data_IF_524618324339
#
_entry.id   IF_524618324339
#
_cell.length_a   1.000
_cell.length_b   1.000
_cell.length_c   1.000
_cell.angle_alpha   90.00
_cell.angle_beta   90.00
_cell.angle_gamma   90.00
#
_symmetry.space_group_name_H-M   'P 1'
#
loop_
_entity.id
_entity.type
_entity.pdbx_description
1 polymer ?
#
# COMPACT_ATOMS: atom_id res chain seq x y z
N UNK A 1 -6.46 23.72 -6.20
CA UNK A 1 -6.04 22.31 -6.74
C UNK A 1 -6.16 21.31 -5.95
N UNK A 2 -6.02 21.70 -4.61
CA UNK A 2 -6.57 21.01 -3.31
C UNK A 2 -7.82 20.70 -3.32
N UNK A 3 -8.32 21.55 -3.97
CA UNK A 3 -10.56 21.68 -3.83
C UNK A 3 -11.25 20.16 -4.09
N UNK A 4 -10.29 19.63 -5.80
CA UNK A 4 -10.32 18.05 -6.37
C UNK A 4 -10.34 17.19 -5.11
N UNK A 5 -8.96 17.10 -4.75
CA UNK A 5 -9.05 15.76 -3.74
C UNK A 5 -9.85 15.40 -2.13
N UNK A 6 -10.58 17.14 -2.08
CA UNK A 6 -11.32 17.00 -0.29
C UNK A 6 -12.45 16.38 -1.15
N UNK A 7 -12.65 16.28 -2.12
CA UNK A 7 -14.18 16.12 -2.55
C UNK A 7 -14.86 14.56 -2.87
N UNK A 8 -13.67 13.75 -2.31
CA UNK A 8 -14.39 12.27 -2.70
C UNK A 8 -15.52 12.14 -2.27
N UNK A 9 -15.83 12.58 -0.72
CA UNK A 9 -17.20 12.19 -0.13
C UNK A 9 -18.53 12.92 -0.99
N UNK A 10 -18.42 13.67 -2.04
CA UNK A 10 -19.44 14.03 -2.74
C UNK A 10 -19.28 13.15 -3.85
N UNK A 11 -18.20 12.85 -4.47
CA UNK A 11 -18.39 11.99 -5.96
C UNK A 11 -18.88 10.17 -5.48
N UNK A 12 -18.47 9.92 -4.60
CA UNK A 12 -19.39 9.09 -3.91
C UNK A 12 -20.60 8.96 -2.71
N UNK A 13 -21.74 8.21 -4.04
CA UNK A 13 -22.92 9.00 -2.74
C UNK A 13 -23.29 8.14 -1.74
N UNK A 14 -23.00 6.57 -1.86
CA UNK A 14 -23.00 5.85 -0.66
C UNK A 14 -22.16 4.72 0.02
N UNK A 15 -22.13 5.25 1.19
CA UNK A 15 -20.75 4.13 1.45
C UNK A 15 -22.00 2.59 1.81
N UNK A 16 -20.66 1.39 2.28
CA UNK A 16 -20.13 0.93 1.36
C UNK A 16 -20.25 0.48 -0.22
N UNK A 17 -21.60 1.01 -0.04
CA UNK A 17 -22.05 0.40 -1.59
C UNK A 17 -21.65 0.57 -2.76
N UNK A 18 -21.06 1.72 -3.66
CA UNK A 18 -20.85 2.39 -4.31
C UNK A 18 -19.91 1.13 -5.10
N UNK A 19 -19.94 0.86 -6.50
CA UNK A 19 -19.28 0.34 -7.21
C UNK A 19 -17.90 1.03 -7.65
N UNK A 20 -16.50 1.26 -7.43
CA UNK A 20 -15.55 1.66 -7.82
C UNK A 20 -15.18 1.29 -9.23
N UNK A 21 -14.77 2.33 -9.99
CA UNK A 21 -13.92 1.87 -10.98
C UNK A 21 -12.66 2.73 -11.23
N UNK A 22 -11.95 1.90 -10.90
CA UNK A 22 -10.50 2.22 -11.07
C UNK A 22 -9.20 2.51 -11.93
N UNK A 23 -10.26 2.44 -13.21
CA UNK A 23 -9.82 2.54 -14.48
C UNK A 23 -10.81 3.96 -15.02
N UNK A 24 -11.21 4.18 -14.81
CA UNK A 24 -11.82 5.20 -14.74
C UNK A 24 -11.43 6.54 -14.68
N UNK A 25 -11.41 7.90 -16.29
CA UNK A 25 -11.10 8.82 -16.04
C UNK A 25 -10.57 9.37 -15.33
N UNK A 26 -11.58 9.80 -13.94
CA UNK A 26 -11.93 10.47 -12.72
C UNK A 26 -10.87 10.00 -11.67
N UNK A 27 -10.80 8.62 -11.56
CA UNK A 27 -9.74 7.69 -10.57
C UNK A 27 -8.47 8.30 -11.08
N UNK A 28 -8.14 7.87 -12.45
CA UNK A 28 -6.45 7.54 -12.61
C UNK A 28 -6.39 9.47 -12.54
N UNK A 29 -7.15 10.62 -13.02
CA UNK A 29 -6.93 12.05 -12.70
C UNK A 29 -6.54 12.25 -10.72
N UNK A 30 -7.59 11.63 -9.79
CA UNK A 30 -6.91 11.67 -8.80
C UNK A 30 -5.71 10.95 -8.49
N UNK A 31 -5.85 10.14 -9.23
CA UNK A 31 -4.48 8.57 -8.56
C UNK A 31 -3.25 9.86 -8.76
N UNK A 32 -2.83 10.45 -10.22
CA UNK A 32 -2.06 11.53 -10.64
C UNK A 32 -2.10 12.66 -9.67
N UNK A 33 -2.78 13.34 -9.82
CA UNK A 33 -2.53 14.26 -8.30
C UNK A 33 -2.40 13.79 -7.26
N UNK A 34 -2.79 12.36 -6.84
CA UNK A 34 -1.99 12.13 -5.39
C UNK A 34 -0.10 12.03 -5.76
N UNK A 35 0.15 11.12 -6.79
CA UNK A 35 1.54 11.02 -7.12
C UNK A 35 2.64 12.29 -7.19
N UNK A 36 1.71 13.16 -7.79
CA UNK A 36 2.46 14.55 -7.99
C UNK A 36 2.67 15.15 -6.60
N UNK A 37 1.74 15.34 -5.94
CA UNK A 37 1.77 15.57 -4.42
C UNK A 37 3.15 15.00 -3.24
N UNK A 38 2.66 13.47 -3.48
CA UNK A 38 3.65 12.59 -2.44
C UNK A 38 5.28 12.56 -3.16
N UNK A 39 5.72 13.60 -4.43
CA UNK A 39 6.41 13.83 -4.88
C UNK A 39 7.22 12.32 -5.67
N UNK A 40 7.00 11.00 -4.80
CA UNK A 40 7.63 9.81 -5.27
C UNK A 40 6.20 8.66 -5.47
N UNK A 41 7.16 7.62 -5.80
CA UNK A 41 6.18 6.56 -5.49
C UNK A 41 6.47 6.12 -4.21
N UNK A 42 6.99 6.28 -3.35
CA UNK A 42 7.14 5.80 -2.03
C UNK A 42 7.87 4.64 -1.91
N UNK A 43 8.43 4.01 -3.21
CA UNK A 43 8.82 2.70 -2.95
C UNK A 43 10.62 2.40 -2.83
N UNK A 44 11.47 1.95 -2.46
CA UNK A 44 12.91 1.68 -2.57
C UNK A 44 13.02 1.16 -3.91
N UNK A 45 12.67 0.93 -4.85
CA UNK A 45 12.44 0.48 -6.03
C UNK A 45 12.69 1.36 -7.20
N UNK A 46 13.99 1.03 -7.89
CA UNK A 46 14.16 2.03 -9.46
C UNK A 46 12.85 1.82 -10.14
N UNK A 47 12.30 3.38 -11.18
CA UNK A 47 11.54 3.25 -12.20
C UNK A 47 11.61 2.18 -13.16
N UNK A 48 12.99 1.15 -13.54
CA UNK A 48 12.87 0.69 -14.61
C UNK A 48 12.15 -0.34 -14.35
N UNK A 49 11.91 -0.92 -13.07
CA UNK A 49 11.13 -2.34 -12.64
C UNK A 49 9.49 -1.71 -13.33
N UNK A 50 9.09 -0.56 -13.11
CA UNK A 50 7.85 -0.11 -13.72
C UNK A 50 7.55 -0.30 -15.16
N UNK A 51 8.54 -0.08 -15.97
CA UNK A 51 7.89 -0.25 -17.91
C UNK A 51 8.03 -2.04 -17.61
N UNK A 52 8.99 -2.24 -16.84
CA UNK A 52 9.07 -4.04 -17.27
C UNK A 52 7.78 -4.76 -17.21
N UNK A 53 6.67 -4.00 -15.94
CA UNK A 53 5.43 -4.89 -15.78
C UNK A 53 4.58 -4.47 -16.70
N UNK A 54 4.54 -3.30 -17.47
CA UNK A 54 3.31 -2.93 -18.65
C UNK A 54 3.64 -3.77 -19.55
N UNK A 55 4.78 -4.50 -20.13
CA UNK A 55 4.64 -5.45 -21.30
C UNK A 55 4.55 -6.93 -20.80
N UNK A 56 4.69 -7.75 -19.42
CA UNK A 56 4.60 -8.85 -18.74
C UNK A 56 2.56 -8.41 -18.52
N UNK A 57 1.87 -8.03 -17.93
CA UNK A 57 0.49 -7.65 -17.94
C UNK A 57 -0.08 -7.57 -19.29
N UNK A 58 0.91 -7.40 -20.61
CA UNK A 58 -0.25 -7.43 -22.25
C UNK A 58 0.15 -9.55 -21.88
N UNK A 59 1.28 -9.96 -22.12
CA UNK A 59 1.38 -11.59 -22.02
C UNK A 59 0.58 -12.15 -21.33
N UNK A 60 0.31 -12.03 -20.27
CA UNK A 60 -1.24 -12.62 -19.27
C UNK A 60 -2.37 -13.23 -19.87
N UNK A 61 -2.77 -12.16 -20.96
CA UNK A 61 -3.75 -11.74 -21.84
C UNK A 61 -4.50 -13.13 -22.66
N UNK A 62 -3.02 -13.28 -22.86
CA UNK A 62 -2.92 -14.36 -24.33
C UNK A 62 -3.24 -15.76 -24.41
N UNK A 63 -3.50 -16.49 -22.72
CA UNK A 63 -3.72 -17.53 -22.26
C UNK A 63 -2.66 -18.58 -22.35
N UNK A 64 -1.48 -17.84 -23.00
CA UNK A 64 -0.28 -18.87 -23.45
C UNK A 64 0.76 -19.22 -21.98
N UNK A 65 0.96 -20.66 -21.86
CA UNK A 65 1.45 -21.19 -20.34
C UNK A 65 2.36 -20.24 -20.65
N UNK A 66 3.56 -19.87 -19.39
CA UNK A 66 4.31 -19.42 -19.59
C UNK A 66 5.98 -20.25 -19.54
N UNK A 67 6.26 -20.23 -19.75
CA UNK A 67 7.58 -21.04 -20.30
C UNK A 67 8.54 -21.05 -19.04
N UNK A 68 9.37 -22.11 -18.46
CA UNK A 68 10.41 -22.36 -17.15
C UNK A 68 10.67 -21.04 -17.12
N UNK A 69 11.59 -20.59 -18.26
CA UNK A 69 12.31 -19.01 -18.36
C UNK A 69 11.53 -17.86 -17.70
N UNK A 70 10.29 -18.07 -18.44
CA UNK A 70 9.06 -17.27 -17.93
C UNK A 70 8.61 -16.88 -16.39
N UNK A 71 8.30 -18.57 -16.21
CA UNK A 71 8.24 -18.24 -14.77
C UNK A 71 9.68 -17.78 -13.62
N UNK A 72 10.42 -18.79 -14.11
CA UNK A 72 12.21 -17.87 -13.79
C UNK A 72 12.16 -16.48 -13.44
N UNK A 73 11.73 -15.93 -14.74
CA UNK A 73 11.68 -14.44 -14.50
C UNK A 73 11.10 -13.78 -14.19
N UNK A 74 9.29 -14.43 -13.75
CA UNK A 74 8.43 -14.03 -13.09
C UNK A 74 8.33 -13.73 -11.35
N UNK A 75 9.25 -15.08 -11.23
CA UNK A 75 10.16 -15.30 -9.36
C UNK A 75 10.67 -14.32 -9.59
N UNK A 76 11.69 -13.88 -9.81
CA UNK A 76 12.85 -13.43 -9.83
C UNK A 76 12.80 -11.42 -9.88
N UNK A 77 11.41 -11.65 -10.26
CA UNK A 77 10.89 -9.56 -10.39
C UNK A 77 10.17 -9.79 -9.58
N UNK A 78 10.37 -9.41 -8.20
CA UNK A 78 9.77 -8.67 -7.26
C UNK A 78 8.58 -7.89 -7.71
N UNK A 79 7.56 -8.65 -7.97
CA UNK A 79 6.59 -7.43 -9.11
C UNK A 79 5.74 -7.64 -7.47
N UNK A 80 6.13 -6.36 -6.47
CA UNK A 80 4.88 -5.99 -5.33
C UNK A 80 4.48 -5.06 -5.93
N UNK A 81 3.51 -4.81 -5.99
CA UNK A 81 1.77 -3.77 -6.27
C UNK A 81 2.37 -2.69 -4.89
N UNK A 82 2.04 -1.43 -5.69
CA UNK A 82 2.19 -0.36 -4.64
C UNK A 82 0.86 -0.25 -4.12
N UNK A 83 0.84 0.09 -3.56
CA UNK A 83 -0.97 0.24 -2.60
C UNK A 83 -1.46 2.11 -3.61
N UNK A 84 -2.57 2.15 -4.00
CA UNK A 84 -3.70 3.14 -4.59
C UNK A 84 -3.96 4.03 -3.60
N UNK A 85 -3.13 5.64 -3.86
CA UNK A 85 -3.23 6.71 -3.18
C UNK A 85 -5.16 7.13 -3.08
N UNK A 86 -5.33 6.91 -3.76
CA UNK A 86 -6.64 7.19 -3.64
C UNK A 86 -7.66 6.66 -2.98
N UNK A 87 -7.93 4.89 -2.93
CA UNK A 87 -8.08 3.95 -1.81
C UNK A 87 -7.49 4.57 -0.60
N UNK A 88 -6.02 4.80 -0.46
CA UNK A 88 -6.14 5.16 1.14
C UNK A 88 -7.02 6.24 1.69
N UNK A 89 -6.85 7.71 0.46
CA UNK A 89 -8.29 8.63 0.75
C UNK A 89 -9.24 8.01 0.92
N UNK A 90 -10.18 7.45 0.49
CA UNK A 90 -11.27 6.61 0.65
C UNK A 90 -11.44 6.17 1.24
N UNK A 91 -10.51 5.32 2.04
CA UNK A 91 -10.61 4.74 3.46
C UNK A 91 -11.13 5.56 5.00
N UNK A 92 -9.72 6.71 4.51
CA UNK A 92 -9.65 7.26 5.44
C UNK A 92 -11.14 8.22 5.63
N UNK A 93 -11.52 9.12 4.63
CA UNK A 93 -12.99 9.66 4.83
C UNK A 93 -14.00 9.04 4.80
N UNK A 94 -13.93 7.92 4.71
CA UNK A 94 -15.78 6.88 4.58
C UNK A 94 -15.17 6.45 6.01
N UNK A 95 -14.14 5.76 6.78
CA UNK A 95 -14.19 5.28 7.88
C UNK A 95 -13.06 5.72 9.18
N UNK A 96 -12.25 6.78 9.12
CA UNK A 96 -11.57 7.22 10.27
C UNK A 96 -12.59 8.83 10.48
N UNK A 97 -12.61 8.62 11.98
CA UNK A 97 -12.75 10.55 12.25
C UNK A 97 -11.66 11.43 11.81
N UNK A 98 -11.89 12.81 11.86
CA UNK A 98 -11.32 13.70 10.86
C UNK A 98 -10.18 14.26 11.85
N UNK A 99 -8.90 13.99 11.66
CA UNK A 99 -7.79 13.80 12.53
C UNK A 99 -7.19 12.71 13.21
N UNK A 100 -8.01 11.75 12.64
CA UNK A 100 -8.04 10.09 13.05
C UNK A 100 -6.45 9.67 13.20
N UNK A 101 -6.28 8.36 14.15
CA UNK A 101 -5.03 8.16 14.60
C UNK A 101 -5.00 6.78 13.20
N UNK A 102 -4.06 6.63 12.28
CA UNK A 102 -4.29 5.70 11.65
C UNK A 102 -3.26 4.14 11.69
N UNK A 103 -3.14 3.26 11.85
CA UNK A 103 -2.05 2.32 12.09
C UNK A 103 -2.37 1.05 11.49
N UNK A 104 -1.18 0.65 10.93
CA UNK A 104 -1.20 -0.10 9.49
C UNK A 104 0.35 -1.44 9.91
N UNK A 105 -0.36 -2.56 10.22
CA UNK A 105 0.56 -3.82 10.56
C UNK A 105 1.40 -4.28 9.69
N UNK A 106 0.45 -3.84 8.15
CA UNK A 106 2.09 -4.23 6.68
C UNK A 106 1.89 -3.16 5.97
N UNK A 107 2.47 -2.06 6.60
CA UNK A 107 2.61 -0.94 6.10
C UNK A 107 3.38 -0.65 4.66
N UNK A 108 4.15 -1.43 4.40
CA UNK A 108 4.83 -1.30 2.87
C UNK A 108 5.34 0.01 3.12
N UNK A 109 5.18 0.60 1.73
CA UNK A 109 5.40 2.26 1.31
C UNK A 109 4.84 3.66 1.89
N UNK A 110 5.34 4.40 1.81
CA UNK A 110 4.55 5.92 2.15
C UNK A 110 3.90 6.22 1.75
N UNK A 111 3.04 5.71 1.10
CA UNK A 111 1.46 5.79 0.27
C UNK A 111 0.43 6.02 1.04
N UNK A 112 0.00 5.11 1.88
CA UNK A 112 -0.75 4.87 3.10
C UNK A 112 -0.85 6.31 4.22
N UNK A 113 0.30 5.96 4.95
CA UNK A 113 0.81 7.10 6.06
C UNK A 113 0.78 8.83 5.22
N UNK A 114 1.06 8.74 3.97
CA UNK A 114 1.69 10.19 3.65
C UNK A 114 0.13 11.02 3.45
N UNK A 115 -0.68 10.02 2.80
CA UNK A 115 -2.29 10.25 2.19
C UNK A 115 -2.93 10.97 3.30
N UNK A 116 -2.98 10.31 4.55
CA UNK A 116 -3.42 10.69 5.56
C UNK A 116 -3.07 11.90 6.40
N UNK A 117 -1.61 11.51 6.38
CA UNK A 117 -1.04 12.53 6.93
C UNK A 117 -1.38 14.05 6.26
N UNK A 118 -1.44 14.07 4.73
CA UNK A 118 -1.75 14.66 4.19
C UNK A 118 -3.33 15.71 4.42
N UNK A 119 -4.21 14.69 4.73
CA UNK A 119 -5.48 15.04 4.90
C UNK A 119 -5.65 15.29 6.54
N UNK A 120 -4.69 15.29 7.03
CA UNK A 120 -4.91 15.83 8.44
C UNK A 120 -4.92 15.06 9.71
N UNK A 121 -5.11 13.60 9.47
CA UNK A 121 -4.71 12.56 10.16
C UNK A 121 -3.77 12.00 10.57
N UNK A 122 -3.05 11.24 11.60
CA UNK A 122 -1.78 10.51 11.80
C UNK A 122 -1.76 9.33 11.59
N UNK A 123 -0.62 9.05 11.56
CA UNK A 123 -0.22 7.45 10.77
C UNK A 123 0.98 6.83 11.43
N UNK A 124 0.53 5.75 11.83
CA UNK A 124 1.94 4.38 12.85
C UNK A 124 1.96 3.18 12.02
N UNK A 125 2.98 2.98 10.87
CA UNK A 125 2.85 1.90 10.19
C UNK A 125 4.34 0.65 10.65
N UNK A 126 3.84 -0.49 10.61
CA UNK A 126 4.96 -0.99 11.39
C UNK A 126 5.26 -1.98 9.60
N UNK A 127 6.37 -1.62 9.12
CA UNK A 127 7.18 -2.64 7.95
C UNK A 127 8.19 -3.14 8.92
N UNK A 128 8.57 -4.96 8.02
CA UNK A 128 9.23 -5.26 8.36
C UNK A 128 10.56 -5.05 8.07
N UNK A 129 10.55 -4.61 6.99
CA UNK A 129 11.88 -4.68 5.94
C UNK A 129 12.97 -3.09 6.76
N UNK A 130 13.99 -3.15 7.30
CA UNK A 130 14.45 -2.05 7.50
C UNK A 130 14.56 -0.93 6.49
N UNK A 131 15.46 -1.08 5.35
CA UNK A 131 15.88 -0.35 4.87
C UNK A 131 13.97 0.05 3.87
N UNK A 132 13.22 0.06 4.06
CA UNK A 132 12.09 0.31 3.78
C UNK A 132 11.54 1.26 4.56
N UNK A 133 11.42 0.93 5.43
CA UNK A 133 11.51 2.06 7.10
C UNK A 133 12.33 3.07 6.96
N UNK A 134 13.54 3.14 6.68
CA UNK A 134 14.40 4.15 6.41
C UNK A 134 13.95 5.56 5.39
N UNK A 135 13.68 4.41 4.58
CA UNK A 135 13.05 5.20 3.43
C UNK A 135 11.80 6.11 3.91
N UNK A 136 11.02 5.00 4.28
CA UNK A 136 9.86 5.80 4.19
C UNK A 136 9.42 6.57 5.30
N UNK A 137 10.82 7.03 6.27
CA UNK A 137 10.99 7.84 7.59
C UNK A 137 11.53 9.25 7.38
N UNK A 138 12.42 9.09 5.92
CA UNK A 138 12.97 10.07 4.98
C UNK A 138 12.45 10.89 4.24
N UNK A 139 10.80 10.36 4.01
CA UNK A 139 9.64 11.04 2.78
C UNK A 139 8.58 10.89 3.69
N UNK A 140 8.15 10.64 4.77
CA UNK A 140 7.33 10.83 6.15
C UNK A 140 6.95 12.59 5.71
N UNK A 141 5.68 12.45 5.49
CA UNK A 141 5.12 13.63 6.13
C UNK A 141 4.72 13.80 7.58
N UNK A 142 4.40 15.24 7.83
CA UNK A 142 4.18 15.58 9.28
C UNK A 142 2.73 14.88 9.42
N UNK A 143 3.13 13.95 10.82
CA UNK A 143 1.85 13.13 11.59
C UNK A 143 2.58 11.71 10.81
N UNK A 144 2.82 11.06 9.79
CA UNK A 144 3.07 9.93 9.49
C UNK A 144 4.71 9.41 9.97
N UNK A 145 4.60 8.02 10.50
CA UNK A 145 5.81 7.70 11.03
C UNK A 145 5.97 6.09 10.51
N UNK A 146 6.92 5.69 10.40
CA UNK A 146 7.31 4.09 10.25
C UNK A 146 8.10 3.23 11.03
N UNK A 147 8.11 2.00 11.82
CA UNK A 147 8.49 1.84 13.09
C UNK A 147 8.87 -0.29 12.18
N UNK A 148 10.34 -0.49 12.55
CA UNK A 148 10.78 -1.65 11.83
C UNK A 148 10.34 -2.64 13.06
N UNK A 149 9.65 -3.41 12.43
CA UNK A 149 9.05 -4.57 13.59
C UNK A 149 8.48 -5.63 12.86
N UNK A 150 7.76 -6.38 13.55
CA UNK A 150 6.81 -7.85 12.91
C UNK A 150 5.80 -7.04 13.29
N UNK A 151 4.72 -7.32 12.12
CA UNK A 151 3.66 -6.69 12.30
C UNK A 151 2.42 -6.91 13.21
N UNK A 152 2.61 -9.10 14.09
CA UNK A 152 2.20 -8.49 15.65
C UNK A 152 2.55 -8.16 16.55
N UNK A 153 3.95 -7.02 16.71
CA UNK A 153 4.32 -6.89 17.92
C UNK A 153 3.70 -5.24 17.79
N UNK A 154 2.82 -5.58 16.86
CA UNK A 154 2.64 -3.71 17.04
C UNK A 154 1.78 -2.83 18.29
N UNK A 155 1.17 -3.74 19.38
CA UNK A 155 0.71 -3.70 20.73
C UNK A 155 2.15 -3.02 21.47
N UNK A 156 3.22 -2.99 21.03
CA UNK A 156 4.30 -2.67 21.79
C UNK A 156 4.94 -1.28 21.66
N UNK A 157 4.13 -0.43 20.31
CA UNK A 157 4.35 0.63 19.67
C UNK A 157 3.39 1.32 20.25
N UNK A 158 1.80 1.34 20.29
CA UNK A 158 0.83 1.87 20.00
C UNK A 158 0.45 1.46 21.61
N UNK A 159 -0.52 2.39 22.46
CA UNK A 159 -1.00 2.17 23.67
C UNK A 159 -2.79 1.60 23.09
N UNK A 160 -2.94 0.82 23.82
CA UNK A 160 -4.59 0.38 23.47
C UNK A 160 -5.36 1.77 23.41
N UNK A 161 -6.54 1.52 22.76
CA UNK A 161 -7.38 2.24 22.33
C UNK A 161 -6.90 3.57 21.86
N UNK A 162 -6.29 3.58 21.02
CA UNK A 162 -5.11 5.09 20.86
C UNK A 162 -5.20 5.18 19.40
N UNK A 163 -5.81 4.24 18.73
CA UNK A 163 -6.28 4.29 17.18
C UNK A 163 -7.70 4.50 16.74
N UNK A 164 -8.07 5.04 15.58
CA UNK A 164 -9.39 5.08 14.94
C UNK A 164 -9.79 4.76 14.01
N UNK A 165 -8.48 3.79 13.39
CA UNK A 165 -8.69 2.73 12.60
C UNK A 165 -7.71 2.28 12.25
N UNK A 166 -7.77 0.81 11.56
CA UNK A 166 -6.85 -0.01 11.37
C UNK A 166 -6.95 0.03 9.81
N UNK A 167 -5.95 0.50 8.99
CA UNK A 167 -6.12 -0.28 7.38
C UNK A 167 -5.16 -1.00 6.68
N UNK A 168 -5.06 -1.89 7.14
CA UNK A 168 -4.06 -3.15 6.13
C UNK A 168 -4.12 -3.75 5.16
N UNK A 169 -2.95 -3.73 4.38
CA UNK A 169 -3.08 -4.37 3.27
C UNK A 169 -1.90 -5.71 3.35
N UNK A 170 -2.17 -7.15 3.95
CA UNK A 170 -1.20 -7.65 4.23
C UNK A 170 -0.48 -8.62 2.96
N UNK A 171 0.57 -9.34 2.81
CA UNK A 171 0.44 -10.22 1.90
C UNK A 171 -0.48 -11.31 1.65
N UNK A 172 -0.40 -11.77 0.05
CA UNK A 172 -0.93 -12.67 -0.63
C UNK A 172 -0.79 -13.73 -0.39
N UNK A 173 -0.64 -14.40 0.43
CA UNK A 173 0.60 -15.91 0.36
C UNK A 173 1.54 -15.67 -0.42
N UNK A 174 1.94 -16.67 -1.55
CA UNK A 174 2.89 -16.99 -2.14
C UNK A 174 2.36 -15.50 -3.73
N UNK A 175 2.18 -15.46 -3.65
CA UNK A 175 1.38 -14.43 -4.86
C UNK A 175 2.50 -13.02 -5.22
N UNK A 176 2.92 -12.42 -3.92
CA UNK A 176 4.31 -11.65 -3.70
C UNK A 176 5.04 -12.01 -2.74
N UNK A 177 6.73 -12.08 -3.06
CA UNK A 177 7.71 -12.44 -1.96
C UNK A 177 8.17 -10.92 -2.07
N UNK A 178 8.03 -10.46 -0.43
CA UNK A 178 8.52 -8.89 0.13
C UNK A 178 9.73 -9.01 0.78
N UNK A 179 10.24 -10.02 0.94
CA UNK A 179 11.62 -10.12 1.51
C UNK A 179 12.06 -11.20 1.60
N UNK A 180 13.42 -11.65 1.93
CA UNK A 180 13.72 -13.06 2.36
C UNK A 180 14.00 -13.15 3.84
N UNK A 181 13.23 -12.25 4.91
CA UNK A 181 13.60 -12.60 6.02
C UNK A 181 12.63 -13.81 6.71
N UNK A 182 13.12 -14.90 7.63
CA UNK A 182 12.25 -15.96 8.03
C UNK A 182 10.80 -15.38 8.65
N UNK A 183 10.58 -14.55 8.85
CA UNK A 183 9.48 -14.15 9.74
C UNK A 183 8.69 -13.26 8.85
N UNK A 184 8.66 -13.65 7.74
CA UNK A 184 7.92 -12.55 6.06
C UNK A 184 6.91 -13.27 6.17
N UNK A 185 5.48 -12.93 6.16
CA UNK A 185 4.47 -14.15 6.43
C UNK A 185 4.49 -14.53 4.37
N UNK A 186 4.71 -13.96 3.82
CA UNK A 186 4.66 -14.44 2.28
C UNK A 186 6.18 -15.44 2.11
N UNK A 187 6.82 -15.82 3.03
CA UNK A 187 7.61 -16.85 2.62
C UNK A 187 7.19 -18.21 3.26
N UNK A 188 5.48 -18.03 3.92
CA UNK A 188 4.96 -19.73 4.03
C UNK A 188 5.19 -20.21 3.11
N UNK A 189 5.27 -21.90 4.04
CA UNK A 189 5.56 -22.99 3.14
C UNK A 189 3.99 -23.40 2.57
N UNK A 190 3.08 -23.08 3.05
CA UNK A 190 1.83 -23.50 2.66
C UNK A 190 0.84 -22.37 3.20
N UNK A 191 -0.72 -22.77 2.78
CA UNK A 191 -1.38 -21.73 3.11
C UNK A 191 -1.78 -21.93 4.74
N UNK A 192 -2.01 -22.69 5.21
CA UNK A 192 -2.33 -23.13 6.52
C UNK A 192 -1.18 -22.52 7.08
N UNK A 193 -0.56 -22.63 7.57
CA UNK A 193 1.26 -21.65 7.97
C UNK A 193 0.80 -19.80 7.55
N UNK A 194 0.23 -20.02 6.74
CA UNK A 194 0.07 -18.43 6.18
C UNK A 194 -1.16 -17.55 7.11
N UNK A 195 -2.11 -18.48 7.30
CA UNK A 195 -3.50 -17.43 7.90
C UNK A 195 -3.55 -18.14 9.44
N UNK A 196 -2.42 -18.69 9.84
CA UNK A 196 -2.44 -19.03 11.38
C UNK A 196 -1.27 -18.41 12.01
#
# INVERSE_FOLDING_TARGET
EIKEINNLKKMFLIEPYSVINTRDGKWQKLKKQWNYLLKEDGSTREEEEFSKRRNTGIQKRNNEIPTEKQKQFMYNDKNISLFDPVISQLCYDWFCVKGGHVIDCCAGDTRKGNVIAHLGGTFTGIELRKEQVEHNNIKAENGAKWICDNGENILNHINEKSADMLLSCPPYFNLEVYSELENDISNSQNYDIFIN
#
